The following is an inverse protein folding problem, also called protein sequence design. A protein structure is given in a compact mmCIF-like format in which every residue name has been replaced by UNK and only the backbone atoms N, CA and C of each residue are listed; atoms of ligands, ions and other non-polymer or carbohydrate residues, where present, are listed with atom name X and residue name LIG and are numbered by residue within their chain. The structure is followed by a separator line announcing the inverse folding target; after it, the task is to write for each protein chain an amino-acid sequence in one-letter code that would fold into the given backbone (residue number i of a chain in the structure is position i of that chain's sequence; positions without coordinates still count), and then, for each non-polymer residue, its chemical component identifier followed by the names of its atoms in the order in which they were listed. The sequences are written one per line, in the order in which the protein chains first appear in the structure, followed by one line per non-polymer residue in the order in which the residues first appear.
data_IF_053219023188
#
_entry.id   IF_053219023188
#
_cell.length_a   1.000
_cell.length_b   1.000
_cell.length_c   1.000
_cell.angle_alpha   90.00
_cell.angle_beta   90.00
_cell.angle_gamma   90.00
#
_symmetry.space_group_name_H-M   'P 1'
#
loop_
_entity.id
_entity.type
_entity.pdbx_description
1 polymer ?
#
# COMPACT_ATOMS: atom_id res chain seq x y z
N UNK A 1 -6.57 19.48 8.81
CA UNK A 1 -6.48 18.93 9.86
C UNK A 1 -6.04 17.56 9.80
N UNK A 2 -5.46 16.79 10.59
CA UNK A 2 -4.40 16.08 11.01
C UNK A 2 -5.14 14.83 11.11
N UNK A 3 -6.34 14.98 10.99
CA UNK A 3 -7.36 13.60 12.31
C UNK A 3 -6.93 12.39 11.48
N UNK A 4 -5.64 12.04 11.67
CA UNK A 4 -5.44 10.40 11.64
C UNK A 4 -6.29 9.56 12.66
N UNK A 5 -7.01 8.68 11.78
CA UNK A 5 -7.49 6.96 12.55
C UNK A 5 -6.93 6.31 12.90
N UNK A 6 -6.36 5.92 14.57
CA UNK A 6 -5.38 5.22 14.27
C UNK A 6 -6.02 3.99 14.17
N UNK A 7 -4.91 2.48 13.79
CA UNK A 7 -4.88 1.25 13.94
C UNK A 7 -6.16 1.08 14.65
N UNK A 8 -6.65 -0.30 15.36
CA UNK A 8 -6.96 -1.19 16.17
C UNK A 8 -6.17 -1.65 16.93
N UNK A 9 -5.79 -1.85 17.91
CA UNK A 9 -5.34 -2.04 19.37
C UNK A 9 -4.81 -4.12 19.21
N UNK A 10 -6.60 -4.23 18.70
CA UNK A 10 -6.69 -5.80 18.75
C UNK A 10 -7.45 -6.46 17.72
N UNK A 11 -7.98 -7.49 17.85
CA UNK A 11 -9.08 -8.01 17.18
C UNK A 11 -7.98 -8.72 15.71
N UNK A 12 -7.08 -8.66 15.37
CA UNK A 12 -6.25 -9.15 14.31
C UNK A 12 -6.75 -10.22 13.80
N UNK A 13 -6.81 -10.48 12.72
CA UNK A 13 -7.23 -12.27 12.07
C UNK A 13 -6.10 -12.60 10.82
N UNK A 14 -5.72 -13.49 10.93
CA UNK A 14 -4.73 -13.91 9.81
C UNK A 14 -5.75 -13.93 8.57
N UNK A 15 -5.32 -13.30 8.05
CA UNK A 15 -5.83 -13.02 6.03
C UNK A 15 -4.92 -14.21 5.30
N UNK A 16 -5.24 -15.28 4.12
CA UNK A 16 -4.73 -15.74 3.67
C UNK A 16 -4.43 -15.12 2.04
N UNK A 17 -3.66 -15.95 1.64
CA UNK A 17 -3.46 -14.88 -0.20
C UNK A 17 -2.67 -14.16 -0.12
N UNK A 18 -1.45 -13.79 0.98
CA UNK A 18 -0.35 -12.91 0.94
C UNK A 18 1.18 -14.03 0.05
N UNK A 19 1.70 -13.22 -0.83
CA UNK A 19 2.83 -13.70 -1.88
C UNK A 19 3.94 -14.41 -0.90
N UNK A 20 4.42 -15.35 -1.19
CA UNK A 20 5.96 -15.04 -0.74
C UNK A 20 6.75 -14.23 -0.88
N UNK A 21 8.03 -13.65 -0.13
CA UNK A 21 8.43 -12.61 -0.12
C UNK A 21 9.29 -11.60 -1.68
N UNK A 22 9.59 -12.84 -1.99
CA UNK A 22 10.62 -12.68 -3.16
C UNK A 22 9.87 -12.01 -3.89
N UNK A 23 8.27 -12.67 -4.09
CA UNK A 23 7.09 -12.46 -5.19
C UNK A 23 7.13 -10.65 -4.88
N UNK A 24 6.70 -10.37 -3.57
CA UNK A 24 6.47 -8.87 -3.18
C UNK A 24 7.88 -8.02 -3.40
N UNK A 25 8.85 -8.58 -3.27
CA UNK A 25 9.83 -7.37 -4.12
C UNK A 25 9.79 -7.16 -5.44
N UNK A 26 9.53 -8.71 -5.96
CA UNK A 26 9.41 -8.61 -7.23
C UNK A 26 8.40 -7.59 -7.78
N UNK A 27 7.69 -7.36 -7.31
CA UNK A 27 5.84 -6.89 -7.57
C UNK A 27 6.26 -5.18 -7.50
N UNK A 28 7.23 -4.98 -6.11
CA UNK A 28 7.64 -3.01 -6.27
C UNK A 28 8.54 -2.69 -6.80
N UNK A 29 9.11 -3.52 -6.91
CA UNK A 29 10.27 -3.38 -8.22
C UNK A 29 9.42 -3.09 -9.53
N UNK A 30 8.48 -3.73 -9.97
CA UNK A 30 8.21 -3.99 -11.21
C UNK A 30 7.44 -2.60 -11.47
N UNK A 31 6.69 -2.18 -10.01
CA UNK A 31 5.46 -0.78 -9.90
C UNK A 31 6.48 0.49 -9.80
N UNK A 32 7.46 0.22 -9.11
CA UNK A 32 8.78 1.48 -9.49
C UNK A 32 8.64 1.49 -10.99
N UNK A 33 9.29 0.81 -11.69
CA UNK A 33 10.05 0.63 -13.04
C UNK A 33 9.02 1.03 -13.75
N UNK A 34 7.65 1.14 -13.49
CA UNK A 34 6.57 1.15 -14.09
C UNK A 34 6.07 2.86 -14.21
N UNK A 35 6.39 3.04 -12.69
CA UNK A 35 5.90 4.68 -12.42
C UNK A 35 7.06 5.63 -12.87
N UNK A 36 7.87 5.09 -13.40
CA UNK A 36 9.70 5.79 -13.78
C UNK A 36 9.18 5.61 -14.86
N UNK A 37 9.24 4.50 -16.00
CA UNK A 37 8.74 4.39 -17.54
C UNK A 37 7.64 5.39 -17.63
N UNK A 38 6.14 5.89 -17.18
CA UNK A 38 5.54 6.22 -17.40
C UNK A 38 6.01 7.86 -17.07
N UNK A 39 6.55 8.09 -16.41
CA UNK A 39 6.69 9.92 -15.67
C UNK A 39 7.66 10.13 -16.40
N UNK A 40 8.78 9.05 -17.28
CA UNK A 40 9.64 9.65 -18.00
C UNK A 40 8.91 9.88 -19.57
N UNK A 41 7.70 9.23 -19.81
CA UNK A 41 7.11 9.21 -20.78
C UNK A 41 6.19 10.83 -20.99
N UNK A 42 6.16 11.03 -19.79
CA UNK A 42 5.10 12.85 -19.97
C UNK A 42 6.03 13.27 -20.76
N UNK A 43 5.36 14.36 -21.19
CA UNK A 43 6.13 15.81 -22.25
C UNK A 43 6.55 16.75 -21.00
N UNK A 44 7.65 17.58 -20.80
CA UNK A 44 8.02 18.25 -20.14
C UNK A 44 6.86 19.05 -19.20
N UNK A 45 5.87 19.97 -20.02
CA UNK A 45 4.72 20.78 -19.59
C UNK A 45 4.09 19.69 -18.85
N UNK A 46 4.00 18.16 -19.08
CA UNK A 46 2.83 17.17 -18.28
C UNK A 46 3.65 17.26 -17.19
N UNK A 47 4.86 16.94 -16.74
CA UNK A 47 5.24 16.94 -15.74
C UNK A 47 5.19 17.52 -14.31
N UNK A 48 3.68 17.56 -14.07
CA UNK A 48 3.48 18.84 -13.16
C UNK A 48 2.64 17.34 -11.84
N UNK A 49 3.32 18.27 -10.56
CA UNK A 49 2.77 17.24 -9.90
C UNK A 49 1.49 16.78 -9.13
N UNK A 50 0.14 17.65 -9.86
CA UNK A 50 -1.01 16.41 -9.95
C UNK A 50 -0.96 15.51 -10.77
N UNK A 51 -0.56 15.37 -12.05
CA UNK A 51 -0.11 13.97 -12.48
C UNK A 51 0.63 13.30 -11.69
N UNK A 52 1.68 13.18 -11.60
CA UNK A 52 2.85 12.34 -11.23
C UNK A 52 1.78 11.58 -9.99
N UNK A 53 1.04 12.22 -9.31
CA UNK A 53 0.48 11.87 -7.79
C UNK A 53 -0.88 11.30 -8.55
N UNK A 54 -1.59 11.47 -9.91
CA UNK A 54 -2.43 10.95 -10.90
C UNK A 54 -1.92 9.37 -10.98
N UNK A 55 -0.93 9.48 -11.42
CA UNK A 55 0.05 7.83 -11.85
C UNK A 55 0.39 6.94 -10.61
N UNK A 56 1.37 7.95 -9.94
CA UNK A 56 1.24 7.38 -8.71
C UNK A 56 0.08 6.68 -7.57
N UNK A 57 -0.81 7.24 -7.55
CA UNK A 57 -2.19 7.09 -7.26
C UNK A 57 -2.58 5.50 -7.68
N UNK A 58 -3.21 5.58 -9.32
CA UNK A 58 -3.10 4.71 -10.24
C UNK A 58 -2.10 3.05 -9.07
N UNK A 59 -1.32 3.37 -9.47
CA UNK A 59 0.03 1.86 -9.59
C UNK A 59 -0.16 1.58 -7.66
N UNK A 60 0.12 2.75 -7.18
CA UNK A 60 0.25 2.28 -5.76
C UNK A 60 -0.82 1.68 -5.05
N UNK A 61 -2.17 2.24 -5.65
CA UNK A 61 -3.60 1.61 -5.13
C UNK A 61 -3.99 0.14 -5.65
N UNK A 62 -2.73 -0.06 -6.70
CA UNK A 62 -3.18 -1.96 -7.20
C UNK A 62 -3.32 -2.76 -5.80
N UNK A 63 -4.04 -3.97 -5.97
CA UNK A 63 -4.03 -4.62 -4.72
C UNK A 63 -3.15 -6.15 -5.08
N UNK A 64 -2.19 -6.41 -4.61
CA UNK A 64 -1.38 -7.36 -3.96
C UNK A 64 -2.02 -8.89 -4.00
N UNK A 65 -1.76 -9.74 -5.33
CA UNK A 65 -2.48 -10.78 -5.32
C UNK A 65 -4.11 -10.83 -5.47
N UNK A 66 -5.04 -11.65 -4.66
CA UNK A 66 -6.32 -11.56 -4.54
C UNK A 66 -6.36 -11.31 -2.94
N UNK A 67 -5.60 -10.66 -2.95
CA UNK A 67 -5.85 -9.65 -1.22
C UNK A 67 -5.73 -8.53 -1.34
N UNK A 68 -6.61 -7.40 -0.07
CA UNK A 68 -6.66 -6.49 0.17
C UNK A 68 -5.91 -5.43 -0.34
N UNK A 69 -4.52 -6.24 -0.03
CA UNK A 69 -3.62 -4.92 0.43
C UNK A 69 -2.89 -4.28 -0.83
N UNK A 70 -2.85 -2.99 -0.67
CA UNK A 70 -2.33 -2.13 -1.76
C UNK A 70 -0.90 -2.29 -2.00
N UNK A 71 -0.18 -2.50 -2.94
CA UNK A 71 1.28 -2.47 -3.35
C UNK A 71 1.76 -1.04 -2.51
N UNK A 72 1.17 0.14 -2.24
CA UNK A 72 1.81 0.65 -1.32
C UNK A 72 2.41 0.23 0.04
N UNK A 73 1.50 -0.47 0.53
CA UNK A 73 2.15 -0.81 1.70
C UNK A 73 3.03 -1.20 1.88
N UNK A 74 3.42 -2.53 0.69
CA UNK A 74 4.30 -3.13 0.70
C UNK A 74 5.33 -2.68 -0.07
N UNK A 75 5.37 -1.79 -0.47
CA UNK A 75 6.69 -0.49 -0.63
C UNK A 75 7.02 0.31 0.46
N UNK A 76 6.10 0.25 0.93
CA UNK A 76 6.20 1.56 2.47
C UNK A 76 7.17 -0.01 3.21
N UNK A 77 6.94 -1.31 3.69
CA UNK A 77 7.32 -1.72 4.18
C UNK A 77 8.87 -2.16 3.34
N UNK A 78 9.31 -2.35 2.36
CA UNK A 78 10.58 -2.51 1.87
C UNK A 78 11.26 -1.22 1.79
N UNK A 79 11.05 0.02 1.97
CA UNK A 79 11.70 0.87 1.96
C UNK A 79 12.25 1.08 3.47
N UNK A 80 11.33 1.07 4.81
CA UNK A 80 11.39 0.34 5.74
C UNK A 80 12.37 -0.32 6.46
N UNK A 81 12.64 -1.23 5.09
CA UNK A 81 13.83 -2.48 5.29
C UNK A 81 13.06 -3.39 6.18
N UNK A 82 11.83 -3.77 5.92
CA UNK A 82 10.60 -4.88 6.85
C UNK A 82 10.73 -5.64 6.56
N UNK A 83 10.58 -5.86 5.06
CA UNK A 83 10.76 -7.54 4.29
C UNK A 83 12.17 -7.80 4.26
N UNK A 84 12.64 -8.26 5.27
CA UNK A 84 13.37 -9.01 5.42
C UNK A 84 13.19 -10.77 5.80
N UNK A 85 14.29 -11.64 5.42
CA UNK A 85 13.39 -13.00 5.41
C UNK A 85 11.94 -13.20 4.63
N UNK A 86 11.46 -14.45 5.19
CA UNK A 86 10.33 -15.37 4.50
C UNK A 86 9.27 -15.33 5.95
N UNK A 87 9.27 -14.79 6.61
CA UNK A 87 8.27 -14.58 8.56
C UNK A 87 7.20 -13.13 7.89
N UNK A 88 6.81 -13.04 7.05
CA UNK A 88 5.75 -12.15 6.65
C UNK A 88 4.55 -12.63 6.68
N UNK A 89 3.03 -11.90 7.60
CA UNK A 89 2.22 -12.52 7.02
C UNK A 89 1.13 -11.16 7.29
N UNK A 90 0.12 -11.45 6.26
CA UNK A 90 -1.13 -10.00 6.36
C UNK A 90 -2.36 -10.63 7.85
N UNK A 91 -2.79 -9.82 8.25
CA UNK A 91 -3.96 -9.63 9.56
C UNK A 91 -4.71 -8.60 8.74
N UNK A 92 -6.13 -8.87 9.27
CA UNK A 92 -7.02 -7.85 9.08
C UNK A 92 -7.81 -7.51 10.23
N UNK A 93 -8.77 -6.43 10.11
CA UNK A 93 -9.16 -6.18 11.62
C UNK A 93 -10.46 -4.87 10.92
N UNK A 94 -11.40 -5.03 10.83
CA UNK A 94 -12.47 -4.34 10.57
C UNK A 94 -11.88 -3.94 9.06
N UNK A 95 -12.35 -2.47 8.64
CA UNK A 95 -11.47 -2.07 7.42
C UNK A 95 -9.90 -1.74 7.40
N UNK A 96 -9.23 -2.26 8.27
CA UNK A 96 -7.68 -2.60 8.33
C UNK A 96 -7.04 -3.62 7.83
N UNK A 97 -5.97 -3.41 7.42
CA UNK A 97 -5.03 -4.99 7.10
C UNK A 97 -3.94 -4.24 7.42
N UNK A 98 -2.91 -5.29 7.99
CA UNK A 98 -1.46 -5.04 8.53
C UNK A 98 -0.93 -5.87 7.68
N UNK A 99 0.27 -5.44 7.03
CA UNK A 99 1.50 -6.09 6.99
C UNK A 99 2.65 -6.42 8.20
N UNK A 100 2.91 -7.64 8.99
CA UNK A 100 3.52 -7.67 9.95
C UNK A 100 4.44 -8.61 9.57
N UNK A 101 5.99 -7.89 9.70
CA UNK A 101 6.89 -9.00 9.72
C UNK A 101 8.01 -8.59 10.48
N UNK A 102 9.42 -9.62 11.23
CA UNK A 102 9.94 -9.85 12.39
C UNK A 102 10.38 -8.21 12.62
N UNK A 103 10.18 -7.37 11.92
CA UNK A 103 11.39 -6.27 11.52
C UNK A 103 10.35 -4.83 11.57
N UNK A 104 9.15 -5.09 11.92
CA UNK A 104 8.40 -4.33 12.02
C UNK A 104 6.80 -4.27 11.04
N UNK A 105 5.88 -3.38 11.25
CA UNK A 105 4.81 -3.74 10.45
C UNK A 105 4.48 -2.24 10.10
N UNK A 106 3.58 -2.35 9.07
CA UNK A 106 2.66 -1.39 8.19
C UNK A 106 1.29 -1.73 8.19
N UNK A 107 0.25 -1.08 8.78
CA UNK A 107 -1.22 -0.83 8.72
C UNK A 107 -1.51 0.44 7.73
N UNK A 108 -2.48 -0.56 7.07
CA UNK A 108 -3.53 0.47 6.14
C UNK A 108 -4.72 0.31 6.45
N UNK A 109 -5.51 1.10 5.85
CA UNK A 109 -7.19 1.25 6.08
C UNK A 109 -7.56 0.91 4.44
N UNK A 110 -8.61 -0.19 4.43
CA UNK A 110 -9.11 -0.70 3.06
C UNK A 110 -9.70 0.71 2.67
N UNK A 111 -9.02 1.24 1.33
CA UNK A 111 -10.56 2.36 0.77
C UNK A 111 -11.07 1.52 0.24
N UNK A 112 -12.51 1.77 0.64
CA UNK A 112 -13.92 1.97 0.06
C UNK A 112 -14.31 2.52 -0.85
N UNK A 113 -14.80 2.33 -1.89
CA UNK A 113 -15.37 3.13 -2.93
C UNK A 113 -16.81 4.12 -1.74
N UNK A 114 -15.95 5.33 -1.20
CA UNK A 114 -16.77 5.94 -0.43
C UNK A 114 -15.61 7.31 -0.12
N UNK A 115 -16.08 7.89 -0.91
CA UNK A 115 -16.39 9.77 -0.56
C UNK A 115 -16.78 9.63 1.13
N UNK A 116 -15.54 10.36 1.78
CA UNK A 116 -15.98 10.62 3.28
C UNK A 116 -16.54 12.42 3.43
N UNK A 117 -17.77 12.11 3.46
CA UNK A 117 -18.97 12.77 3.43
C UNK A 117 -19.17 13.26 4.99
N UNK A 118 -17.95 13.90 5.53
CA UNK A 118 -18.55 14.53 7.12
C UNK A 118 -19.10 15.28 6.97
N UNK A 119 -20.18 15.48 7.67
CA UNK A 119 -21.50 16.35 8.44
C UNK A 119 -21.37 16.54 9.53
N UNK A 120 -20.84 17.88 9.84
CA UNK A 120 -20.77 17.89 11.41
C UNK A 120 -22.34 19.17 11.81
N UNK A 121 -22.95 18.89 12.21
CA UNK A 121 -23.90 19.29 13.09
C UNK A 121 -23.46 20.03 14.20
#
# INVERSE_FOLDING_TARGET
PWAGVLPPRGGWKPEPGLPEPERLRRLVAASVAEFRSRTEQLAPEQRTRAELDRVGREIWSRTVADTGLPVRAVHAAQSLRFLRGDDQALFSSGSWLRLRTPYGSVAVRRSGVGTLGLSVR
#
